data_IF_458560785968
#
_entry.id   IF_458560785968
#
_cell.length_a   1.000
_cell.length_b   1.000
_cell.length_c   1.000
_cell.angle_alpha   90.00
_cell.angle_beta   90.00
_cell.angle_gamma   90.00
#
_symmetry.space_group_name_H-M   'P 1'
#
loop_
_entity.id
_entity.type
_entity.pdbx_description
1 polymer ?
#
# COMPACT_ATOMS: atom_id res chain seq x y z
N UNK A 1 -9.66 2.86 -8.80
CA UNK A 1 -9.23 3.77 -8.10
C UNK A 1 -7.94 3.78 -7.38
N UNK A 2 -7.88 2.67 -7.29
CA UNK A 2 -5.92 1.88 -6.50
C UNK A 2 -5.13 2.22 -8.11
N UNK A 3 -5.87 1.69 -9.17
CA UNK A 3 -5.15 1.57 -10.30
C UNK A 3 -4.46 2.86 -11.17
N UNK A 4 -5.58 3.68 -10.74
CA UNK A 4 -5.52 5.52 -10.79
C UNK A 4 -4.40 6.14 -10.21
N UNK A 5 -3.64 5.52 -8.90
CA UNK A 5 -3.35 6.12 -7.98
C UNK A 5 -1.71 4.99 -8.50
N UNK A 6 -2.10 3.65 -9.29
CA UNK A 6 -0.44 3.15 -9.27
C UNK A 6 -0.31 3.76 -10.81
N UNK A 7 -1.03 4.28 -11.78
CA UNK A 7 -0.75 4.40 -13.33
C UNK A 7 0.36 4.14 -13.78
N UNK A 8 1.34 4.83 -14.43
CA UNK A 8 2.92 4.02 -15.03
C UNK A 8 3.53 3.57 -14.53
N UNK A 9 3.44 3.69 -12.72
CA UNK A 9 4.05 2.59 -12.18
C UNK A 9 3.49 1.50 -11.68
N UNK A 10 2.35 1.06 -12.45
CA UNK A 10 1.72 -0.03 -12.27
C UNK A 10 2.69 -0.77 -13.08
N UNK A 11 3.14 -0.86 -14.26
CA UNK A 11 4.21 -1.19 -15.21
C UNK A 11 5.00 -1.29 -14.60
N UNK A 12 5.93 -0.45 -13.93
CA UNK A 12 6.98 -0.57 -13.02
C UNK A 12 7.37 -1.67 -11.99
N UNK A 13 6.50 -1.56 -11.75
CA UNK A 13 6.03 -2.25 -10.21
C UNK A 13 6.18 -3.89 -10.87
N UNK A 14 5.43 -4.17 -12.14
CA UNK A 14 5.02 -5.53 -11.98
C UNK A 14 6.38 -5.68 -12.99
N UNK A 15 7.30 -5.08 -13.76
CA UNK A 15 8.80 -5.18 -14.55
C UNK A 15 9.54 -5.81 -13.33
N UNK A 16 9.42 -4.95 -11.92
CA UNK A 16 10.31 -5.21 -10.82
C UNK A 16 10.16 -6.32 -10.43
N UNK A 17 9.19 -7.25 -10.09
CA UNK A 17 8.81 -8.17 -9.61
C UNK A 17 8.79 -9.26 -10.11
N UNK A 18 8.45 -9.22 -11.92
CA UNK A 18 9.48 -10.44 -12.52
C UNK A 18 10.66 -10.92 -13.17
N UNK A 19 11.41 -9.06 -12.68
CA UNK A 19 12.72 -8.91 -13.49
C UNK A 19 13.54 -9.54 -11.61
N UNK A 20 13.37 -9.19 -11.02
CA UNK A 20 14.06 -9.26 -9.47
C UNK A 20 13.76 -10.37 -8.72
N UNK A 21 12.43 -10.67 -8.73
CA UNK A 21 12.01 -11.40 -7.73
C UNK A 21 11.20 -12.91 -8.15
N UNK A 22 11.45 -13.07 -9.62
CA UNK A 22 11.13 -14.68 -10.10
C UNK A 22 9.64 -14.20 -10.24
N UNK A 23 8.89 -13.68 -10.13
CA UNK A 23 7.16 -14.03 -10.66
C UNK A 23 7.31 -14.05 -11.60
N UNK A 24 6.25 -15.03 -12.26
CA UNK A 24 5.24 -15.19 -13.15
C UNK A 24 4.67 -13.31 -13.76
N UNK A 25 4.18 -12.96 -14.92
CA UNK A 25 3.50 -12.14 -15.50
C UNK A 25 1.96 -12.16 -14.38
N UNK A 26 1.56 -13.68 -14.34
CA UNK A 26 0.18 -13.63 -13.45
C UNK A 26 0.73 -13.22 -12.14
N UNK A 27 1.49 -14.02 -11.68
CA UNK A 27 1.80 -13.75 -9.90
C UNK A 27 1.93 -12.10 -9.39
N UNK A 28 2.42 -11.69 -10.65
CA UNK A 28 3.06 -9.66 -10.57
C UNK A 28 1.30 -9.31 -11.09
N UNK A 29 0.40 -9.60 -11.72
CA UNK A 29 -0.72 -9.14 -11.94
C UNK A 29 -1.63 -8.98 -10.80
N UNK A 30 -1.41 -10.09 -9.82
CA UNK A 30 -2.54 -10.25 -9.07
C UNK A 30 -1.70 -9.85 -7.60
N UNK A 31 -0.47 -10.00 -7.39
CA UNK A 31 0.41 -9.34 -6.31
C UNK A 31 0.48 -7.61 -6.12
N UNK A 32 0.98 -7.03 -7.22
CA UNK A 32 0.52 -5.42 -7.55
C UNK A 32 -0.71 -4.83 -6.54
N UNK A 33 -1.42 -5.20 -7.17
CA UNK A 33 -2.88 -4.54 -6.35
C UNK A 33 -3.03 -4.88 -5.25
N UNK A 34 -3.07 -6.11 -4.63
CA UNK A 34 -2.79 -6.51 -3.61
C UNK A 34 -1.70 -5.55 -2.34
N UNK A 35 -0.74 -5.98 -2.58
CA UNK A 35 0.38 -5.46 -1.86
C UNK A 35 0.26 -4.26 -2.03
N UNK A 36 0.05 -3.40 -3.25
CA UNK A 36 -0.84 -1.84 -2.76
C UNK A 36 -1.64 -1.65 -2.36
N UNK A 37 -2.97 -2.02 -2.25
CA UNK A 37 -3.73 -1.68 -1.64
C UNK A 37 -3.58 -2.10 0.16
N UNK A 38 -2.86 -3.12 0.42
CA UNK A 38 -2.11 -3.22 1.87
C UNK A 38 -1.33 -2.22 2.21
N UNK A 39 -0.39 -1.95 1.22
CA UNK A 39 0.23 -1.05 1.72
C UNK A 39 -0.64 0.70 2.43
N UNK A 40 -1.40 0.86 1.32
CA UNK A 40 -1.83 1.97 1.49
C UNK A 40 -2.57 1.92 2.45
N UNK A 41 -3.38 1.02 3.38
CA UNK A 41 -4.06 0.84 4.13
C UNK A 41 -3.27 1.09 5.82
N UNK A 42 -2.09 0.15 5.58
CA UNK A 42 -1.15 0.38 6.56
C UNK A 42 0.04 1.61 6.71
N UNK A 43 -0.12 2.49 5.57
CA UNK A 43 0.28 3.80 5.56
C UNK A 43 -0.74 4.89 5.62
N UNK A 44 -1.83 4.65 5.70
CA UNK A 44 -3.00 5.25 6.39
C UNK A 44 -3.35 5.00 8.43
N UNK A 45 -2.79 3.67 8.52
CA UNK A 45 -3.69 3.27 9.54
C UNK A 45 -2.30 4.31 10.76
N UNK A 46 -1.17 3.99 9.70
CA UNK A 46 0.00 4.63 10.69
C UNK A 46 0.56 6.05 10.11
N UNK A 47 0.14 6.89 9.89
CA UNK A 47 0.31 7.93 9.11
C UNK A 47 1.02 9.06 10.04
N UNK A 48 0.79 9.02 11.14
CA UNK A 48 1.08 9.73 12.63
C UNK A 48 2.50 9.04 13.21
N UNK A 49 2.72 7.97 12.48
CA UNK A 49 3.97 7.33 13.19
C UNK A 49 5.09 7.11 12.05
N UNK A 50 4.36 8.08 10.65
CA UNK A 50 5.22 7.90 9.26
C UNK A 50 5.71 9.44 9.27
N UNK A 51 6.96 9.25 9.09
CA UNK A 51 7.55 10.31 8.79
C UNK A 51 8.29 10.69 7.36
N UNK A 52 7.54 11.49 6.60
CA UNK A 52 7.67 11.49 5.28
C UNK A 52 8.85 12.37 4.61
N UNK A 53 9.65 12.83 5.99
CA UNK A 53 11.05 13.45 5.69
C UNK A 53 11.88 12.37 5.90
N UNK A 54 11.60 11.42 6.58
CA UNK A 54 12.49 10.40 7.25
C UNK A 54 11.98 8.79 6.12
N UNK A 55 12.02 8.62 4.89
CA UNK A 55 11.46 7.93 4.01
C UNK A 55 12.02 6.50 4.15
N UNK A 56 13.00 6.29 4.62
CA UNK A 56 13.53 4.75 5.30
C UNK A 56 13.60 4.58 6.14
N UNK A 57 13.17 5.31 7.62
CA UNK A 57 12.55 4.84 8.76
C UNK A 57 11.17 4.94 8.40
N UNK A 58 10.34 5.35 7.45
CA UNK A 58 8.79 4.96 7.63
C UNK A 58 9.06 3.54 6.42
N UNK A 59 9.96 3.00 5.76
CA UNK A 59 9.94 1.97 5.15
C UNK A 59 10.46 1.11 6.39
N UNK A 60 10.90 0.92 6.71
CA UNK A 60 10.79 -0.25 7.78
C UNK A 60 9.90 -0.06 8.93
N UNK A 61 9.25 0.94 8.91
CA UNK A 61 8.23 0.62 10.22
C UNK A 61 6.85 0.35 8.94
N UNK A 62 6.84 0.53 7.84
CA UNK A 62 5.70 -0.23 7.04
C UNK A 62 5.91 -1.69 6.49
N UNK A 63 7.05 -2.07 6.61
CA UNK A 63 7.90 -3.55 6.60
C UNK A 63 7.15 -4.46 7.87
N UNK A 64 7.61 -3.28 8.61
CA UNK A 64 7.55 -4.44 9.92
C UNK A 64 5.99 -5.08 9.99
N UNK A 65 5.07 -3.91 9.35
CA UNK A 65 3.68 -3.45 9.98
C UNK A 65 3.14 -4.39 8.57
N UNK A 66 3.81 -4.94 7.55
CA UNK A 66 3.29 -5.82 6.66
C UNK A 66 3.16 -6.93 7.11
N UNK A 67 1.40 -7.81 6.86
CA UNK A 67 1.43 -9.07 7.04
C UNK A 67 2.12 -9.68 5.28
N UNK A 68 3.35 -9.90 5.48
CA UNK A 68 3.79 -10.20 4.13
C UNK A 68 2.73 -12.02 3.98
N UNK A 69 2.75 -12.78 5.21
CA UNK A 69 2.77 -13.88 4.87
C UNK A 69 1.30 -14.45 4.55
N UNK A 70 0.55 -13.26 5.16
CA UNK A 70 -0.74 -13.36 4.43
C UNK A 70 -1.27 -13.04 3.21
N UNK A 71 -0.49 -12.04 2.76
CA UNK A 71 -0.35 -11.22 1.31
C UNK A 71 0.25 -12.26 0.35
N UNK A 72 1.65 -13.50 0.50
CA UNK A 72 1.54 -14.52 0.17
C UNK A 72 0.07 -15.75 -0.04
N UNK A 73 -0.12 -15.93 1.11
CA UNK A 73 -1.34 -16.75 0.76
C UNK A 73 -2.89 -16.77 -0.24
N UNK A 74 -2.89 -15.31 0.05
CA UNK A 74 -3.76 -14.63 -0.46
C UNK A 74 -3.71 -14.52 -2.32
N UNK A 75 -2.51 -14.27 -2.59
CA UNK A 75 -1.84 -14.52 -4.02
C UNK A 75 -1.44 -15.93 -4.34
N UNK A 76 -1.32 -17.10 -3.54
CA UNK A 76 -0.79 -18.35 -4.02
C UNK A 76 0.45 -18.20 -3.78
N UNK A 77 1.53 -17.58 -3.72
CA UNK A 77 3.11 -17.85 -4.21
C UNK A 77 3.76 -17.70 -2.27
N UNK A 78 4.89 -18.32 -2.47
CA UNK A 78 5.52 -18.50 -1.66
C UNK A 78 6.06 -17.16 -0.99
N UNK A 79 6.30 -17.55 0.68
CA UNK A 79 6.17 -16.07 1.47
C UNK A 79 7.70 -15.60 1.13
N UNK A 80 9.09 -16.82 0.81
CA UNK A 80 10.30 -15.98 0.74
C UNK A 80 9.72 -14.98 -0.42
N UNK A 81 8.97 -15.67 -1.77
CA UNK A 81 9.15 -14.49 -3.05
C UNK A 81 8.18 -13.16 -2.71
N UNK A 82 6.98 -13.56 -1.98
CA UNK A 82 6.22 -12.52 -1.48
C UNK A 82 7.57 -11.63 -0.78
N UNK A 83 7.98 -11.68 -0.10
CA UNK A 83 9.24 -10.90 0.85
C UNK A 83 9.98 -10.21 0.16
N UNK A 84 10.75 -11.30 -0.79
CA UNK A 84 11.39 -10.50 -2.04
C UNK A 84 10.79 -9.40 -2.59
N UNK A 85 9.32 -10.08 -3.09
CA UNK A 85 8.50 -8.85 -3.94
C UNK A 85 8.66 -7.64 -3.16
N UNK A 86 7.89 -7.59 -2.31
CA UNK A 86 7.88 -6.35 -1.15
C UNK A 86 8.86 -5.70 -1.13
N UNK A 87 10.06 -6.43 -0.58
CA UNK A 87 11.36 -5.49 -0.53
C UNK A 87 11.52 -4.88 -1.93
N UNK A 88 11.19 -5.66 -3.12
CA UNK A 88 11.99 -4.75 -4.53
C UNK A 88 10.77 -3.34 -4.70
N UNK A 89 9.52 -3.92 -4.81
CA UNK A 89 8.51 -3.01 -4.80
C UNK A 89 8.49 -1.29 -4.00
N UNK A 90 8.88 -1.84 -2.82
CA UNK A 90 8.77 -0.89 -1.84
C UNK A 90 9.49 0.72 -2.05
N UNK A 91 10.56 0.90 -2.36
CA UNK A 91 10.82 1.90 -3.11
C UNK A 91 9.74 2.77 -3.82
N UNK A 92 9.40 2.08 -4.64
CA UNK A 92 8.17 2.84 -5.87
C UNK A 92 7.01 2.76 -5.11
N UNK A 93 5.86 2.02 -4.04
CA UNK A 93 5.01 3.04 -3.23
C UNK A 93 5.63 3.97 -2.69
N UNK A 94 6.10 3.99 -2.10
CA UNK A 94 6.81 5.07 -0.74
C UNK A 94 6.92 6.57 -1.64
N UNK A 95 7.94 6.21 -3.05
CA UNK A 95 7.88 7.48 -4.01
C UNK A 95 6.31 7.91 -4.38
N UNK A 96 5.41 6.71 -4.66
CA UNK A 96 4.12 6.87 -4.79
C UNK A 96 3.40 7.93 -4.03
N UNK A 97 3.76 7.08 -2.55
CA UNK A 97 2.89 7.83 -1.35
C UNK A 97 3.37 9.71 -1.37
N UNK A 98 4.35 9.84 -1.45
CA UNK A 98 5.87 10.75 -1.11
C UNK A 98 4.92 12.22 -2.74
N UNK A 99 4.70 11.26 -3.52
CA UNK A 99 4.13 12.20 -4.88
C UNK A 99 2.28 12.63 -4.81
N UNK A 100 1.26 11.34 -4.60
CA UNK A 100 0.62 11.52 -4.03
C UNK A 100 0.26 11.79 -2.62
N UNK A 101 0.76 12.16 -1.80
CA UNK A 101 1.02 12.89 -0.34
C UNK A 101 -0.64 13.25 0.16
N UNK A 102 -0.98 14.51 -1.00
CA UNK A 102 -2.01 15.17 -1.17
C UNK A 102 -3.46 14.50 -1.29
N UNK A 103 -3.17 13.53 -1.92
CA UNK A 103 -4.35 12.08 -2.82
C UNK A 103 -4.62 11.75 -1.11
N UNK A 104 -3.51 11.04 -1.20
CA UNK A 104 -3.65 10.38 0.24
C UNK A 104 -4.40 10.89 1.28
N UNK A 105 -3.99 12.59 2.09
CA UNK A 105 -4.60 13.20 2.81
C UNK A 105 -5.77 13.05 2.76
N UNK A 106 -6.59 13.34 1.39
CA UNK A 106 -7.87 14.00 1.05
C UNK A 106 -8.65 12.31 0.95
N UNK A 107 -8.01 11.20 0.21
CA UNK A 107 -8.83 10.27 0.39
C UNK A 107 -9.20 9.39 2.55
N UNK A 108 -8.21 9.78 2.74
CA UNK A 108 -8.16 9.83 4.42
C UNK A 108 -9.28 10.95 4.78
N UNK A 109 -9.58 12.20 4.33
CA UNK A 109 -10.49 13.06 4.93
C UNK A 109 -11.70 12.64 4.17
N UNK A 110 -11.94 11.86 3.23
CA UNK A 110 -13.20 11.66 2.49
C UNK A 110 -13.23 9.85 2.85
N UNK A 111 -12.70 9.14 3.93
CA UNK A 111 -13.30 8.07 4.58
C UNK A 111 -13.19 8.52 6.29
N UNK A 112 -12.38 9.08 6.62
CA UNK A 112 -12.52 9.58 8.48
C UNK A 112 -13.65 10.43 8.18
N UNK A 113 -14.01 11.16 7.27
CA UNK A 113 -15.34 11.86 7.35
C UNK A 113 -16.64 11.09 6.62
N UNK A 114 -16.79 10.22 6.31
CA UNK A 114 -17.66 8.99 6.31
C UNK A 114 -18.08 8.65 7.48
N UNK A 115 -17.83 8.10 8.38
CA UNK A 115 -17.94 7.68 9.82
C UNK A 115 -18.41 8.71 11.05
N UNK A 116 -17.69 9.59 10.89
CA UNK A 116 -17.62 10.65 12.21
C UNK A 116 -19.36 11.79 11.74
N UNK A 117 -19.60 11.82 10.77
CA UNK A 117 -20.14 12.83 10.72
C UNK A 117 -21.59 12.52 10.55
N UNK A 118 -22.28 11.38 10.65
CA UNK A 118 -24.09 10.88 11.06
C UNK A 118 -24.23 10.13 12.01
N UNK A 119 -23.84 10.42 13.09
CA UNK A 119 -24.02 10.03 14.28
C UNK A 119 -24.30 11.05 15.34
N UNK A 120 -24.32 12.10 15.33
CA UNK A 120 -24.40 13.62 15.93
C UNK A 120 -25.56 14.13 16.18
N UNK A 121 -26.95 13.64 15.27
CA UNK A 121 -27.82 14.24 14.74
C UNK A 121 -29.10 13.41 15.22
N UNK A 122 -29.16 12.81 15.86
CA UNK A 122 -30.29 11.41 16.05
C UNK A 122 -30.30 11.35 17.53
N UNK A 123 -30.67 11.91 19.11
CA UNK A 123 -31.30 11.53 19.79
C UNK A 123 -31.36 12.57 20.95
N UNK A 124 -32.23 12.65 21.52
CA UNK A 124 -33.23 13.28 22.65
C UNK A 124 -32.73 14.53 23.24
N UNK A 125 -33.02 15.57 24.10
CA UNK A 125 -34.33 16.21 23.79
C UNK A 125 -34.68 17.14 23.86
#
# INVERSE_FOLDING_TARGET
MLEALLGDKLKELKDVLMNQSGFSQKEADDFVPAAAKDFLGTFQEKKDEVNLNNLQATAVKLLESFDVDSLATKVGIPADQARAGIAAILPILISLAEQHKDKLEMLNSFMGSSLGGMLGGFFKR
#
